data_IF_490764978884
#
_entry.id   IF_490764978884
#
_cell.length_a   1.000
_cell.length_b   1.000
_cell.length_c   1.000
_cell.angle_alpha   90.00
_cell.angle_beta   90.00
_cell.angle_gamma   90.00
#
_symmetry.space_group_name_H-M   'P 1'
#
loop_
_entity.id
_entity.type
_entity.pdbx_description
1 polymer ?
#
# COMPACT_ATOMS: atom_id res chain seq x y z
N UNK A 1 73.54 61.28 77.32
CA UNK A 1 73.12 60.84 76.33
C UNK A 1 73.57 59.74 74.99
N UNK A 2 74.02 58.68 75.01
CA UNK A 2 74.50 58.17 73.66
C UNK A 2 73.97 57.83 72.75
N UNK A 3 74.66 58.47 71.70
CA UNK A 3 74.11 57.96 70.34
C UNK A 3 73.45 56.75 69.69
N UNK A 4 73.74 55.98 70.86
CA UNK A 4 72.93 54.53 70.17
C UNK A 4 72.06 54.11 70.42
N UNK A 5 71.16 55.51 71.07
CA UNK A 5 69.19 55.27 71.39
C UNK A 5 69.20 56.05 70.53
N UNK A 6 69.25 56.87 69.86
CA UNK A 6 68.88 57.88 68.58
C UNK A 6 69.03 57.05 67.45
N UNK A 7 70.03 55.69 67.56
CA UNK A 7 70.32 54.89 66.34
C UNK A 7 69.05 53.76 65.94
N UNK A 8 69.10 53.53 67.31
CA UNK A 8 67.13 52.40 67.16
C UNK A 8 66.54 52.97 67.44
N UNK A 9 65.99 54.09 67.82
CA UNK A 9 64.70 55.37 67.72
C UNK A 9 64.46 55.74 65.91
N UNK A 10 65.58 55.47 64.84
CA UNK A 10 65.55 55.86 63.40
C UNK A 10 65.22 54.65 62.67
N UNK A 11 66.13 53.73 63.20
CA UNK A 11 65.66 52.41 62.53
C UNK A 11 64.31 51.77 62.88
N UNK A 12 63.84 51.79 63.78
CA UNK A 12 62.56 51.08 64.09
C UNK A 12 61.63 52.49 63.55
N UNK A 13 61.74 53.50 63.23
CA UNK A 13 60.76 54.64 62.64
C UNK A 13 60.84 54.13 61.08
N UNK A 14 61.96 53.49 60.49
CA UNK A 14 62.63 53.35 58.97
C UNK A 14 62.06 52.46 58.68
N UNK A 15 61.68 51.20 59.36
CA UNK A 15 60.98 49.87 59.25
C UNK A 15 59.50 49.69 59.40
N UNK A 16 58.89 50.92 60.32
CA UNK A 16 57.14 50.87 60.41
C UNK A 16 56.82 51.73 59.11
N UNK A 17 57.50 52.76 58.61
CA UNK A 17 57.21 53.58 57.32
C UNK A 17 57.39 52.47 55.75
N UNK A 18 58.67 51.45 56.20
CA UNK A 18 58.55 50.51 54.79
C UNK A 18 57.64 49.82 54.89
N UNK A 19 56.97 49.31 55.89
CA UNK A 19 56.00 47.94 55.82
C UNK A 19 55.01 48.84 55.93
N UNK A 20 54.44 50.08 56.23
CA UNK A 20 53.22 51.01 55.22
C UNK A 20 53.09 51.10 54.33
N UNK A 21 54.20 51.21 53.14
CA UNK A 21 54.97 51.51 52.13
C UNK A 21 54.25 50.37 51.49
N UNK A 22 54.86 49.02 51.86
CA UNK A 22 55.04 47.49 51.68
C UNK A 22 53.51 47.55 51.21
N UNK A 23 52.92 47.95 52.24
CA UNK A 23 50.82 47.61 52.27
C UNK A 23 50.36 48.23 51.38
N UNK A 24 50.52 49.30 50.89
CA UNK A 24 50.34 50.63 49.70
C UNK A 24 50.48 50.11 48.32
N UNK A 25 51.49 49.52 48.47
CA UNK A 25 51.53 49.06 46.71
C UNK A 25 51.35 47.77 46.65
N UNK A 26 51.41 46.75 47.47
CA UNK A 26 50.64 45.73 47.09
C UNK A 26 48.82 46.11 47.28
N UNK A 27 48.62 46.97 47.48
CA UNK A 27 47.40 46.67 46.90
C UNK A 27 46.59 47.86 45.84
N UNK A 28 47.93 48.25 44.86
CA UNK A 28 47.80 48.87 43.78
C UNK A 28 48.19 47.77 42.73
N UNK A 29 48.70 46.86 42.78
CA UNK A 29 48.93 45.66 41.74
C UNK A 29 47.87 44.53 41.17
N UNK A 30 46.56 44.65 41.57
CA UNK A 30 45.42 44.23 41.48
C UNK A 30 44.58 44.52 40.37
N UNK A 31 44.80 45.91 39.55
CA UNK A 31 43.86 46.35 38.70
C UNK A 31 44.92 46.63 37.38
N UNK A 32 44.40 45.51 36.34
CA UNK A 32 45.45 45.48 35.18
C UNK A 32 45.00 44.60 34.46
N UNK A 33 44.20 43.00 34.81
CA UNK A 33 43.99 42.49 33.57
C UNK A 33 42.59 41.37 33.66
N UNK A 34 41.72 41.91 33.89
CA UNK A 34 40.23 41.86 34.67
C UNK A 34 38.98 41.88 33.68
N UNK A 35 39.33 43.09 32.64
CA UNK A 35 38.23 43.65 32.33
C UNK A 35 37.92 43.38 30.86
N UNK A 36 38.25 42.48 30.01
CA UNK A 36 37.92 41.64 28.79
C UNK A 36 37.38 40.66 28.91
N UNK A 37 37.43 40.20 29.78
CA UNK A 37 37.04 38.51 29.49
C UNK A 37 35.50 38.41 30.42
N UNK A 38 34.93 39.45 31.30
CA UNK A 38 34.08 39.57 31.43
C UNK A 38 32.42 40.32 31.11
N UNK A 39 33.34 41.20 30.13
CA UNK A 39 32.11 41.54 29.01
C UNK A 39 31.71 40.78 27.79
N UNK A 40 32.74 39.55 27.42
CA UNK A 40 32.66 38.88 26.39
C UNK A 40 31.76 37.63 26.90
N UNK A 41 31.91 37.32 27.96
CA UNK A 41 30.80 36.51 28.89
C UNK A 41 29.64 36.91 28.77
N UNK A 42 29.42 37.91 29.29
CA UNK A 42 28.13 38.55 29.49
C UNK A 42 27.47 38.78 28.17
N UNK A 43 27.86 39.09 27.08
CA UNK A 43 27.42 39.25 25.52
C UNK A 43 27.26 38.16 25.08
N UNK A 44 28.33 36.94 25.17
CA UNK A 44 27.46 35.84 24.85
C UNK A 44 26.65 35.03 25.49
N UNK A 45 26.38 35.13 27.01
CA UNK A 45 25.42 34.42 27.14
C UNK A 45 23.85 34.70 27.50
N UNK A 46 23.67 36.81 26.91
CA UNK A 46 22.70 37.30 26.00
C UNK A 46 22.64 36.84 24.91
N UNK A 47 23.30 36.63 24.36
CA UNK A 47 23.10 36.05 22.71
C UNK A 47 22.44 34.83 22.60
N UNK A 48 22.87 33.50 23.51
CA UNK A 48 23.27 32.79 23.40
C UNK A 48 21.44 32.15 24.12
N UNK A 49 20.99 33.54 25.25
CA UNK A 49 18.99 33.17 25.88
C UNK A 49 18.61 34.01 24.35
N UNK A 50 19.22 34.80 23.75
CA UNK A 50 18.17 35.40 22.75
C UNK A 50 17.92 34.14 21.55
N UNK A 51 18.85 33.14 21.43
CA UNK A 51 19.19 32.18 20.12
C UNK A 51 18.08 31.09 20.85
N UNK A 52 18.28 30.87 22.18
CA UNK A 52 17.78 29.72 22.90
C UNK A 52 15.96 30.36 23.10
N UNK A 53 15.19 31.07 23.10
CA UNK A 53 14.16 31.37 23.22
C UNK A 53 13.63 31.85 21.40
N UNK A 54 14.54 32.19 20.51
CA UNK A 54 13.70 32.13 19.13
C UNK A 54 13.84 30.79 18.77
N UNK A 55 14.80 30.02 19.12
CA UNK A 55 14.75 28.28 18.21
C UNK A 55 13.28 27.37 19.33
N UNK A 56 13.23 27.92 20.44
CA UNK A 56 12.04 27.37 21.16
C UNK A 56 10.99 27.79 20.99
N UNK A 57 10.58 29.10 20.08
CA UNK A 57 9.44 29.70 19.45
C UNK A 57 9.10 29.22 18.34
N UNK A 58 10.67 28.65 17.28
CA UNK A 58 10.43 28.67 16.30
C UNK A 58 10.01 26.89 16.35
N UNK A 59 10.45 26.00 17.49
CA UNK A 59 10.28 24.72 17.34
C UNK A 59 8.82 24.52 17.73
N UNK A 60 8.07 25.13 18.49
CA UNK A 60 6.53 25.61 18.96
C UNK A 60 6.18 25.46 17.66
N UNK A 61 6.47 26.82 16.77
CA UNK A 61 5.27 27.04 15.34
C UNK A 61 5.45 26.01 14.39
N UNK A 62 6.99 25.16 14.45
CA UNK A 62 6.82 24.21 13.62
C UNK A 62 6.04 22.88 14.07
N UNK A 63 6.26 22.84 15.33
CA UNK A 63 5.52 21.34 15.63
C UNK A 63 3.74 21.69 16.11
N UNK A 64 3.22 23.28 16.24
CA UNK A 64 1.71 23.53 15.49
C UNK A 64 1.64 23.32 14.20
N UNK A 65 2.16 23.69 13.25
CA UNK A 65 2.15 23.45 12.10
C UNK A 65 1.51 21.87 11.29
N UNK A 66 3.01 21.69 11.87
CA UNK A 66 3.05 19.75 11.74
C UNK A 66 1.42 18.91 12.54
N UNK A 67 1.22 19.23 13.37
CA UNK A 67 -0.15 18.83 14.36
C UNK A 67 -1.08 19.17 13.78
N UNK A 68 -1.22 20.52 13.19
CA UNK A 68 -2.51 21.26 12.65
C UNK A 68 -2.56 20.41 10.86
N UNK A 69 -1.80 19.97 10.44
CA UNK A 69 -1.40 19.60 9.17
C UNK A 69 -1.62 17.91 9.37
N UNK A 70 -1.46 16.95 10.34
CA UNK A 70 -1.44 15.80 10.71
C UNK A 70 -2.93 15.78 10.84
N UNK A 71 -3.59 16.83 11.98
CA UNK A 71 -5.13 16.67 12.31
C UNK A 71 -6.33 16.85 10.75
N UNK A 72 -5.82 17.62 10.36
CA UNK A 72 -6.91 17.84 8.45
C UNK A 72 -6.13 17.05 7.83
N UNK A 73 -5.16 16.00 7.81
CA UNK A 73 -5.20 14.70 6.93
C UNK A 73 -5.96 13.85 7.72
N UNK A 74 -5.81 14.05 9.35
CA UNK A 74 -6.62 12.38 9.71
C UNK A 74 -8.69 13.09 9.63
N UNK A 75 -8.76 14.22 9.75
CA UNK A 75 -10.06 14.57 9.41
C UNK A 75 -10.16 14.21 8.09
N UNK A 76 -9.42 14.56 7.04
CA UNK A 76 -10.18 14.10 5.51
C UNK A 76 -9.99 12.29 5.65
N UNK A 77 -8.94 11.40 6.10
CA UNK A 77 -9.08 10.52 6.17
C UNK A 77 -10.30 9.61 6.91
N UNK A 78 -10.48 10.28 7.52
CA UNK A 78 -12.04 9.96 8.93
C UNK A 78 -13.23 10.21 7.83
N UNK A 79 -13.37 11.31 7.30
CA UNK A 79 -14.31 11.68 6.33
C UNK A 79 -14.43 10.99 4.98
N UNK A 80 -13.10 10.54 4.45
CA UNK A 80 -13.53 9.21 3.56
C UNK A 80 -13.42 8.22 3.25
N UNK A 81 -13.15 7.83 5.00
CA UNK A 81 -13.31 6.74 5.37
C UNK A 81 -14.82 6.28 5.73
N UNK A 82 -15.36 7.42 6.18
CA UNK A 82 -16.54 7.43 6.73
C UNK A 82 -18.13 7.46 5.25
N UNK A 83 -17.62 7.87 4.55
CA UNK A 83 -17.79 8.15 3.14
C UNK A 83 -17.81 6.39 2.29
N UNK A 84 -16.93 5.78 2.66
CA UNK A 84 -16.57 4.37 2.05
C UNK A 84 -17.54 3.49 2.84
N UNK A 85 -17.60 3.92 4.67
CA UNK A 85 -18.60 2.96 4.94
C UNK A 85 -19.57 3.26 4.65
N UNK A 86 -20.41 4.32 4.46
CA UNK A 86 -21.70 4.95 4.35
C UNK A 86 -22.08 4.07 2.92
N UNK A 87 -21.09 4.31 1.98
CA UNK A 87 -21.14 3.34 0.42
C UNK A 87 -21.59 2.00 0.38
N UNK A 88 -20.89 1.38 1.32
CA UNK A 88 -20.61 -0.08 1.81
C UNK A 88 -22.21 -0.24 2.22
N UNK A 89 -22.86 0.19 3.23
CA UNK A 89 -23.68 -0.35 3.87
C UNK A 89 -24.47 0.36 3.35
N UNK A 90 -25.25 1.13 2.21
CA UNK A 90 -25.84 1.90 1.26
C UNK A 90 -25.77 0.31 0.35
N UNK A 91 -24.78 0.05 -0.31
CA UNK A 91 -24.69 -0.97 -1.59
C UNK A 91 -25.13 -2.56 -1.42
N UNK A 92 -24.58 -2.59 0.58
CA UNK A 92 -25.18 -3.69 1.26
C UNK A 92 -26.57 -3.93 1.55
N UNK A 93 -26.89 -3.03 1.84
CA UNK A 93 -28.96 -2.52 1.95
C UNK A 93 -29.61 -2.71 0.90
N UNK A 94 -29.08 -2.42 -0.25
CA UNK A 94 -29.67 -2.59 -1.46
C UNK A 94 -29.52 -3.98 -1.77
N UNK A 95 -28.80 -4.65 -1.51
CA UNK A 95 -28.24 -6.21 -1.43
C UNK A 95 -29.49 -6.79 -0.69
N UNK A 96 -29.63 -6.55 0.23
CA UNK A 96 -30.38 -7.27 1.33
C UNK A 96 -31.74 -6.95 0.70
N UNK A 97 -31.85 -5.77 0.03
CA UNK A 97 -33.18 -6.06 -0.42
C UNK A 97 -33.38 -6.72 -1.28
N UNK A 98 -32.64 -6.62 -2.53
CA UNK A 98 -32.63 -7.48 -3.67
C UNK A 98 -32.98 -9.05 -3.05
N UNK A 99 -32.08 -9.10 -2.51
CA UNK A 99 -31.73 -11.12 -2.45
C UNK A 99 -33.32 -11.08 -1.38
N UNK A 100 -33.72 -9.90 -0.89
CA UNK A 100 -35.11 -10.08 0.20
C UNK A 100 -36.01 -10.04 -1.07
N UNK A 101 -36.30 -9.38 -2.13
CA UNK A 101 -37.43 -9.29 -2.82
C UNK A 101 -37.19 -10.39 -4.14
N UNK A 102 -35.56 -10.63 -3.96
CA UNK A 102 -36.01 -12.66 -5.23
C UNK A 102 -36.60 -13.58 -4.43
N UNK A 103 -35.97 -13.40 -2.63
CA UNK A 103 -36.66 -14.48 -2.26
C UNK A 103 -38.23 -14.48 -1.75
N UNK A 104 -38.85 -12.96 -1.89
CA UNK A 104 -40.14 -13.07 -2.10
C UNK A 104 -40.85 -13.20 -2.92
N UNK A 105 -40.33 -12.98 -4.37
CA UNK A 105 -40.93 -13.02 -5.69
C UNK A 105 -40.66 -14.52 -5.49
N UNK A 106 -39.51 -15.23 -5.18
CA UNK A 106 -39.65 -16.77 -5.16
C UNK A 106 -40.94 -17.50 -4.87
N UNK A 107 -41.19 -17.20 -3.59
CA UNK A 107 -42.44 -17.73 -3.04
C UNK A 107 -43.55 -17.14 -3.51
N UNK A 108 -44.05 -16.40 -4.31
CA UNK A 108 -44.21 -15.53 -4.74
C UNK A 108 -45.20 -16.15 -6.46
N UNK A 109 -43.53 -16.84 -7.17
CA UNK A 109 -43.82 -17.98 -7.68
C UNK A 109 -44.12 -19.22 -7.83
N UNK A 110 -44.23 -20.09 -6.80
CA UNK A 110 -44.45 -21.17 -6.70
C UNK A 110 -45.97 -20.97 -6.43
N UNK A 111 -46.88 -19.81 -6.06
CA UNK A 111 -48.20 -19.53 -6.21
C UNK A 111 -48.53 -19.17 -7.99
N UNK A 112 -47.67 -18.64 -8.36
CA UNK A 112 -47.74 -18.59 -10.18
C UNK A 112 -47.14 -19.21 -10.73
N UNK A 113 -46.98 -20.71 -10.48
CA UNK A 113 -46.35 -22.11 -11.17
C UNK A 113 -46.83 -22.06 -12.39
N UNK A 114 -48.32 -21.82 -12.43
CA UNK A 114 -48.73 -22.17 -13.79
C UNK A 114 -48.89 -21.57 -14.80
N UNK A 115 -48.31 -20.22 -14.84
CA UNK A 115 -47.50 -19.67 -15.85
C UNK A 115 -45.75 -20.44 -16.44
N UNK A 116 -45.72 -20.62 -15.50
CA UNK A 116 -44.13 -20.76 -15.72
C UNK A 116 -43.87 -22.22 -16.06
N UNK A 117 -44.74 -23.30 -15.59
CA UNK A 117 -44.49 -24.99 -15.58
C UNK A 117 -45.30 -24.78 -17.41
N UNK A 118 -46.41 -23.84 -17.89
CA UNK A 118 -46.58 -23.64 -18.95
C UNK A 118 -45.40 -22.81 -19.50
N UNK A 119 -44.37 -22.13 -19.62
CA UNK A 119 -43.58 -21.60 -20.70
C UNK A 119 -41.81 -22.42 -20.86
N UNK A 120 -42.14 -23.41 -19.36
CA UNK A 120 -40.87 -24.64 -19.40
C UNK A 120 -41.31 -25.37 -19.23
N UNK A 121 -42.57 -26.14 -20.25
CA UNK A 121 -42.40 -27.12 -20.47
C UNK A 121 -41.79 -28.16 -21.76
N UNK A 122 -41.20 -27.35 -21.99
CA UNK A 122 -39.98 -27.83 -23.08
C UNK A 122 -38.65 -28.08 -22.54
N UNK A 123 -38.26 -29.16 -22.44
CA UNK A 123 -36.65 -29.40 -22.17
C UNK A 123 -35.91 -28.54 -22.64
N UNK A 124 -36.13 -28.02 -23.99
CA UNK A 124 -35.30 -27.28 -24.49
C UNK A 124 -35.43 -25.92 -23.88
N UNK A 125 -36.65 -24.99 -23.40
CA UNK A 125 -36.69 -23.80 -23.04
C UNK A 125 -36.30 -23.90 -21.35
N UNK A 126 -36.19 -24.65 -20.65
CA UNK A 126 -35.63 -24.85 -19.47
C UNK A 126 -34.23 -24.89 -19.55
N UNK A 127 -33.74 -25.64 -20.24
CA UNK A 127 -32.25 -25.37 -20.02
C UNK A 127 -31.96 -24.43 -20.21
N UNK A 128 -32.76 -23.35 -21.55
CA UNK A 128 -32.00 -22.23 -21.92
C UNK A 128 -31.99 -21.21 -20.44
N UNK A 129 -33.59 -20.92 -19.78
CA UNK A 129 -33.65 -20.63 -19.06
C UNK A 129 -32.91 -20.35 -17.72
N UNK A 130 -32.38 -21.73 -16.88
CA UNK A 130 -31.19 -22.21 -15.97
C UNK A 130 -29.79 -21.15 -16.55
N UNK A 131 -29.68 -21.72 -17.89
CA UNK A 131 -28.01 -20.74 -18.37
C UNK A 131 -28.23 -19.48 -17.95
N UNK A 132 -29.44 -18.86 -18.72
CA UNK A 132 -29.74 -17.17 -18.72
C UNK A 132 -29.88 -16.83 -17.38
N UNK A 133 -30.28 -17.43 -16.59
CA UNK A 133 -30.35 -17.06 -14.81
C UNK A 133 -28.92 -17.53 -14.27
N UNK A 134 -27.91 -18.27 -14.49
CA UNK A 134 -27.11 -18.62 -14.45
C UNK A 134 -25.72 -17.56 -14.60
N UNK A 135 -25.83 -17.53 -15.98
CA UNK A 135 -24.93 -15.66 -16.53
C UNK A 135 -25.34 -14.58 -15.67
N UNK A 136 -26.40 -14.59 -15.39
CA UNK A 136 -27.28 -13.00 -14.60
C UNK A 136 -26.47 -13.25 -13.77
N UNK A 137 -26.27 -13.92 -13.29
CA UNK A 137 -25.48 -14.43 -11.57
C UNK A 137 -24.40 -14.32 -11.30
N UNK A 138 -23.79 -14.52 -12.70
CA UNK A 138 -21.42 -14.40 -12.68
C UNK A 138 -21.97 -12.95 -12.97
N UNK A 139 -22.76 -12.32 -14.05
CA UNK A 139 -22.12 -11.13 -14.42
C UNK A 139 -22.40 -10.26 -12.93
N UNK A 140 -23.79 -10.73 -12.25
CA UNK A 140 -23.98 -9.75 -10.80
C UNK A 140 -22.53 -9.73 -9.60
N UNK A 141 -22.55 -11.04 -10.14
CA UNK A 141 -21.11 -11.26 -9.28
C UNK A 141 -19.73 -10.58 -9.75
N UNK A 142 -19.76 -9.91 -10.78
CA UNK A 142 -18.75 -8.94 -10.93
C UNK A 142 -17.97 -10.34 -11.85
N UNK A 143 -18.16 -11.03 -12.12
CA UNK A 143 -17.17 -12.14 -13.17
C UNK A 143 -17.42 -11.66 -14.83
N UNK A 144 -16.37 -11.48 -15.01
CA UNK A 144 -16.21 -11.74 -16.65
C UNK A 144 -16.47 -12.67 -17.77
N UNK A 145 -17.17 -12.62 -18.82
CA UNK A 145 -17.09 -13.67 -19.84
C UNK A 145 -15.78 -13.86 -20.39
N UNK A 146 -15.47 -15.20 -20.53
CA UNK A 146 -14.32 -15.29 -21.33
C UNK A 146 -12.87 -14.97 -20.65
N UNK A 147 -13.07 -14.16 -19.47
CA UNK A 147 -11.95 -13.88 -18.71
C UNK A 147 -11.99 -14.78 -17.36
N UNK A 148 -13.04 -14.45 -16.26
CA UNK A 148 -12.98 -15.43 -15.36
C UNK A 148 -13.89 -16.87 -15.49
N UNK A 149 -15.05 -16.72 -16.43
CA UNK A 149 -15.93 -17.68 -16.58
C UNK A 149 -16.30 -18.22 -18.41
N UNK A 150 -15.95 -19.02 -18.76
CA UNK A 150 -16.24 -19.96 -19.72
C UNK A 150 -17.77 -20.41 -19.80
N UNK A 151 -18.51 -19.97 -21.00
CA UNK A 151 -19.79 -20.79 -20.64
C UNK A 151 -19.89 -21.11 -22.53
N UNK A 152 -19.67 -22.88 -22.74
CA UNK A 152 -19.60 -23.63 -23.60
C UNK A 152 -21.31 -23.58 -24.05
N UNK A 153 -21.54 -23.03 -25.09
CA UNK A 153 -22.68 -23.42 -25.89
C UNK A 153 -22.76 -25.06 -26.31
N UNK A 154 -23.63 -25.97 -25.97
CA UNK A 154 -24.17 -27.14 -26.57
C UNK A 154 -24.37 -27.03 -28.22
N UNK A 155 -23.25 -26.40 -28.73
CA UNK A 155 -23.47 -27.18 -30.65
C UNK A 155 -23.59 -28.96 -30.43
N UNK A 156 -24.47 -29.16 -31.61
CA UNK A 156 -24.98 -30.18 -31.95
C UNK A 156 -23.98 -31.37 -32.40
N UNK A 157 -22.89 -31.53 -31.73
CA UNK A 157 -22.15 -32.78 -32.08
C UNK A 157 -21.80 -33.39 -30.85
N UNK A 158 -22.03 -34.88 -31.89
CA UNK A 158 -22.06 -35.84 -30.99
C UNK A 158 -20.77 -36.73 -29.96
N UNK A 159 -20.29 -35.57 -29.44
CA UNK A 159 -18.90 -35.75 -28.33
C UNK A 159 -19.22 -35.00 -27.52
N UNK A 160 -20.49 -33.97 -26.83
CA UNK A 160 -20.11 -33.10 -25.92
C UNK A 160 -21.11 -34.14 -24.68
N UNK A 161 -20.57 -34.70 -24.71
CA UNK A 161 -21.63 -35.51 -23.64
C UNK A 161 -20.43 -35.52 -21.93
N UNK A 162 -19.49 -35.17 -21.82
CA UNK A 162 -18.59 -34.53 -21.34
C UNK A 162 -18.29 -33.22 -21.19
N UNK A 163 -18.73 -31.87 -21.47
CA UNK A 163 -18.28 -30.65 -21.28
C UNK A 163 -19.85 -29.94 -20.09
N UNK A 164 -18.74 -28.78 -19.20
CA UNK A 164 -20.00 -28.42 -18.63
C UNK A 164 -20.43 -27.26 -19.22
N UNK A 165 -21.80 -26.91 -18.36
CA UNK A 165 -22.35 -25.98 -19.22
C UNK A 165 -21.47 -24.34 -19.02
N UNK A 166 -20.94 -24.21 -17.80
CA UNK A 166 -20.21 -23.08 -17.37
C UNK A 166 -18.99 -23.70 -16.70
N UNK A 167 -18.59 -22.83 -17.03
CA UNK A 167 -16.30 -23.07 -16.12
C UNK A 167 -15.99 -21.98 -15.99
N UNK A 168 -15.98 -22.12 -14.40
CA UNK A 168 -15.38 -20.70 -13.67
C UNK A 168 -14.20 -20.81 -13.29
N UNK A 169 -12.80 -20.04 -13.77
CA UNK A 169 -11.81 -20.42 -13.60
C UNK A 169 -11.80 -19.97 -11.77
N UNK A 170 -10.60 -20.26 -10.92
CA UNK A 170 -10.91 -19.51 -9.47
C UNK A 170 -9.05 -18.87 -9.31
N UNK A 171 -8.97 -18.27 -8.35
CA UNK A 171 -7.53 -17.79 -8.13
C UNK A 171 -6.58 -19.11 -7.52
N UNK A 172 -6.18 -19.18 -8.24
CA UNK A 172 -4.87 -20.13 -7.36
C UNK A 172 -5.16 -22.07 -8.42
N UNK A 173 -5.98 -21.20 -9.39
CA UNK A 173 -5.54 -22.63 -10.92
C UNK A 173 -6.97 -23.74 -10.64
N UNK A 174 -7.18 -23.37 -9.48
CA UNK A 174 -8.46 -24.36 -9.32
C UNK A 174 -9.54 -23.78 -10.30
N UNK A 175 -10.71 -25.06 -11.12
CA UNK A 175 -11.69 -25.07 -11.62
C UNK A 175 -12.77 -25.35 -10.65
N UNK A 176 -14.06 -24.56 -11.54
CA UNK A 176 -15.71 -24.52 -11.19
C UNK A 176 -16.04 -25.32 -12.14
N UNK A 177 -17.14 -26.11 -12.10
CA UNK A 177 -17.62 -26.77 -12.98
C UNK A 177 -19.25 -26.93 -12.40
N UNK A 178 -19.81 -25.78 -13.52
CA UNK A 178 -21.43 -25.38 -13.12
C UNK A 178 -22.05 -26.14 -14.06
N UNK A 179 -23.12 -27.14 -14.28
CA UNK A 179 -24.16 -27.84 -14.74
C UNK A 179 -25.79 -27.31 -14.50
N UNK A 180 -26.24 -26.48 -15.21
CA UNK A 180 -27.51 -25.83 -15.22
C UNK A 180 -28.41 -27.04 -15.77
N UNK A 181 -28.20 -28.55 -15.74
CA UNK A 181 -29.69 -29.30 -15.80
C UNK A 181 -29.85 -29.69 -15.16
N UNK A 182 -31.53 -29.88 -14.58
CA UNK A 182 -31.75 -30.74 -13.48
C UNK A 182 -33.28 -31.55 -14.48
N UNK A 183 -33.69 -32.66 -13.58
CA UNK A 183 -34.75 -32.93 -13.69
C UNK A 183 -35.92 -32.12 -12.88
N UNK A 184 -36.86 -32.20 -13.71
CA UNK A 184 -37.97 -31.13 -13.45
C UNK A 184 -39.27 -31.87 -13.49
N UNK A 185 -39.81 -32.48 -14.51
CA UNK A 185 -40.87 -33.44 -14.96
C UNK A 185 -41.73 -33.68 -13.63
N UNK A 186 -41.31 -34.46 -12.51
CA UNK A 186 -42.15 -35.01 -11.40
C UNK A 186 -42.46 -34.02 -10.45
N UNK A 187 -41.53 -33.03 -10.48
CA UNK A 187 -42.02 -31.78 -9.73
C UNK A 187 -43.37 -31.19 -9.72
N UNK A 188 -43.15 -30.94 -11.20
CA UNK A 188 -44.18 -30.26 -12.25
C UNK A 188 -45.64 -31.12 -11.82
N UNK A 189 -45.91 -32.42 -12.59
CA UNK A 189 -47.05 -33.27 -12.41
C UNK A 189 -47.50 -33.09 -10.65
N UNK A 190 -46.53 -32.95 -9.90
CA UNK A 190 -47.12 -33.28 -8.36
C UNK A 190 -47.59 -31.86 -7.73
N UNK A 191 -47.64 -30.77 -8.54
CA UNK A 191 -48.28 -29.80 -8.59
C UNK A 191 -49.56 -29.99 -9.06
N UNK A 192 -49.66 -30.25 -10.83
CA UNK A 192 -50.73 -30.65 -10.62
C UNK A 192 -51.99 -31.62 -10.25
N UNK A 193 -51.46 -32.72 -9.59
CA UNK A 193 -51.91 -33.50 -9.30
C UNK A 193 -52.63 -33.23 -7.88
N UNK A 194 -54.27 -33.01 -7.56
CA UNK A 194 -55.17 -33.27 -6.42
C UNK A 194 -54.98 -34.23 -5.68
N UNK A 195 -54.64 -34.89 -5.78
CA UNK A 195 -54.62 -36.50 -4.93
C UNK A 195 -53.27 -36.11 -4.09
N UNK A 196 -53.32 -35.78 -2.71
CA UNK A 196 -52.17 -36.07 -1.91
C UNK A 196 -51.36 -37.24 -1.75
N UNK A 197 -51.82 -38.34 -2.19
CA UNK A 197 -50.87 -39.45 -1.55
C UNK A 197 -50.30 -39.85 -3.02
N UNK A 198 -50.49 -39.55 -4.26
CA UNK A 198 -50.44 -39.40 -5.54
C UNK A 198 -49.28 -38.21 -5.84
N UNK A 199 -49.30 -37.35 -5.16
CA UNK A 199 -48.20 -36.22 -5.05
C UNK A 199 -46.69 -36.15 -3.91
N UNK A 200 -47.25 -37.20 -2.86
CA UNK A 200 -46.66 -37.56 -2.34
C UNK A 200 -44.99 -38.54 -3.25
N UNK A 201 -45.87 -39.67 -4.08
CA UNK A 201 -45.36 -40.00 -4.89
C UNK A 201 -44.55 -39.51 -5.53
N UNK A 202 -45.37 -38.37 -6.37
CA UNK A 202 -44.51 -37.66 -7.26
C UNK A 202 -43.34 -37.16 -7.03
N UNK A 203 -43.34 -36.36 -5.65
CA UNK A 203 -42.21 -35.90 -5.20
C UNK A 203 -40.76 -36.91 -4.06
N UNK A 204 -41.48 -38.08 -4.22
CA UNK A 204 -40.36 -39.19 -4.29
C UNK A 204 -39.81 -39.73 -5.42
N UNK A 205 -40.38 -39.84 -6.79
CA UNK A 205 -39.62 -39.97 -7.63
C UNK A 205 -39.21 -38.96 -7.98
N UNK A 206 -39.25 -37.09 -8.23
CA UNK A 206 -38.42 -36.50 -8.19
C UNK A 206 -36.90 -36.20 -7.48
N UNK A 207 -36.94 -36.29 -6.16
CA UNK A 207 -36.09 -36.80 -4.88
C UNK A 207 -35.19 -37.82 -5.97
N UNK A 208 -35.89 -38.91 -6.14
CA UNK A 208 -34.90 -40.37 -6.98
C UNK A 208 -34.00 -39.44 -8.28
N UNK A 209 -35.29 -38.90 -8.69
CA UNK A 209 -34.61 -38.70 -10.31
C UNK A 209 -33.33 -37.22 -10.18
N UNK A 210 -33.42 -36.38 -8.92
CA UNK A 210 -31.94 -35.64 -8.91
C UNK A 210 -31.08 -36.33 -7.98
N UNK A 211 -30.72 -37.40 -7.34
CA UNK A 211 -30.15 -38.49 -7.03
C UNK A 211 -28.97 -38.72 -8.21
N UNK A 212 -30.23 -39.55 -9.27
CA UNK A 212 -29.60 -40.05 -10.28
C UNK A 212 -28.69 -39.28 -11.18
N UNK A 213 -29.31 -37.75 -11.35
CA UNK A 213 -28.65 -36.74 -11.68
C UNK A 213 -27.42 -36.82 -11.06
N UNK A 214 -27.47 -36.44 -9.86
CA UNK A 214 -26.06 -36.25 -8.85
C UNK A 214 -25.13 -37.63 -9.40
N UNK A 215 -25.67 -38.62 -9.01
CA UNK A 215 -24.55 -39.94 -9.47
C UNK A 215 -23.84 -39.59 -10.97
N UNK A 216 -24.61 -39.56 -11.57
CA UNK A 216 -24.55 -39.29 -13.44
C UNK A 216 -23.44 -38.05 -13.30
N UNK A 217 -23.24 -36.88 -12.86
CA UNK A 217 -22.69 -35.93 -13.20
C UNK A 217 -21.36 -35.94 -11.99
N UNK A 218 -21.40 -37.07 -10.93
CA UNK A 218 -20.28 -37.18 -10.80
C UNK A 218 -19.14 -38.26 -11.38
N UNK A 219 -20.19 -39.48 -11.49
CA UNK A 219 -19.57 -39.97 -12.82
C UNK A 219 -18.56 -39.54 -14.30
N UNK A 220 -19.68 -38.34 -14.49
CA UNK A 220 -18.37 -37.73 -15.70
C UNK A 220 -17.42 -36.59 -15.15
N UNK A 221 -17.13 -37.12 -13.75
CA UNK A 221 -16.13 -36.25 -13.40
C UNK A 221 -15.11 -35.73 -14.26
N UNK A 222 -14.90 -34.27 -13.82
CA UNK A 222 -13.97 -33.73 -14.23
C UNK A 222 -12.88 -33.86 -13.68
N UNK A 223 -12.69 -34.90 -12.86
CA UNK A 223 -11.46 -34.69 -12.27
C UNK A 223 -10.45 -35.28 -12.39
N UNK A 224 -10.23 -35.38 -13.80
CA UNK A 224 -8.61 -36.20 -14.54
C UNK A 224 -8.21 -34.81 -15.28
N UNK A 225 -8.33 -33.34 -14.68
CA UNK A 225 -7.16 -32.56 -15.13
C UNK A 225 -5.92 -32.85 -14.02
N UNK A 226 -4.85 -32.46 -14.20
CA UNK A 226 -3.82 -33.24 -13.05
C UNK A 226 -3.62 -32.09 -12.34
N UNK A 227 -4.26 -30.66 -12.24
CA UNK A 227 -3.93 -29.53 -11.27
C UNK A 227 -5.14 -29.25 -10.46
N UNK A 228 -5.00 -29.48 -9.31
CA UNK A 228 -6.05 -29.26 -7.89
C UNK A 228 -7.61 -29.84 -8.16
N UNK A 229 -8.20 -30.04 -7.04
CA UNK A 229 -9.47 -30.62 -6.79
C UNK A 229 -10.64 -29.75 -7.49
N UNK A 230 -11.05 -30.08 -8.65
CA UNK A 230 -12.30 -29.56 -9.34
C UNK A 230 -13.56 -29.77 -8.73
N UNK A 231 -14.40 -28.72 -8.26
CA UNK A 231 -15.48 -28.66 -7.56
C UNK A 231 -16.63 -28.60 -8.42
N UNK A 232 -17.24 -29.55 -8.42
CA UNK A 232 -18.52 -29.53 -9.47
C UNK A 232 -20.29 -28.96 -8.97
N UNK A 233 -20.37 -28.25 -9.09
CA UNK A 233 -22.15 -27.67 -8.84
C UNK A 233 -23.08 -28.02 -9.82
N UNK A 234 -24.09 -28.60 -9.24
CA UNK A 234 -25.11 -28.96 -9.71
C UNK A 234 -26.54 -27.65 -9.38
N UNK A 235 -26.70 -26.76 -10.77
CA UNK A 235 -27.27 -25.55 -10.72
C UNK A 235 -28.76 -26.15 -10.48
N UNK A 236 -29.57 -25.35 -9.48
CA UNK A 236 -31.51 -25.73 -9.48
C UNK A 236 -32.01 -24.16 -9.35
N UNK A 237 -32.54 -24.31 -9.98
CA UNK A 237 -33.03 -22.98 -10.61
C UNK A 237 -34.17 -22.43 -9.59
N UNK A 238 -34.35 -23.32 -8.60
CA UNK A 238 -35.85 -22.63 -8.03
C UNK A 238 -35.71 -23.76 -6.55
N UNK A 239 -35.81 -22.23 -5.26
CA UNK A 239 -35.37 -23.21 -3.72
C UNK A 239 -36.56 -24.40 -3.66
N UNK A 240 -37.50 -24.12 -4.34
CA UNK A 240 -38.82 -25.61 -4.26
C UNK A 240 -38.58 -26.60 -4.44
N UNK A 241 -37.63 -26.37 -5.36
CA UNK A 241 -37.22 -27.68 -6.20
C UNK A 241 -36.18 -28.63 -4.94
N UNK A 242 -35.44 -27.99 -4.47
CA UNK A 242 -34.44 -28.62 -3.07
C UNK A 242 -34.83 -28.80 -2.19
N UNK A 243 -35.78 -28.01 -1.71
CA UNK A 243 -37.00 -27.96 0.16
C UNK A 243 -37.61 -28.96 -0.51
N UNK A 244 -38.15 -29.85 -1.45
CA UNK A 244 -39.03 -30.93 -1.35
C UNK A 244 -38.28 -31.65 -1.53
N UNK A 245 -37.09 -32.07 -2.32
CA UNK A 245 -36.24 -33.05 -2.19
C UNK A 245 -35.90 -33.53 -0.46
N UNK A 246 -35.16 -32.58 -0.35
CA UNK A 246 -35.05 -31.98 1.66
C UNK A 246 -35.90 -32.79 2.40
N UNK A 247 -37.43 -32.72 2.30
CA UNK A 247 -38.46 -32.41 2.85
C UNK A 247 -38.23 -34.29 2.59
N UNK A 248 -38.33 -35.15 1.79
CA UNK A 248 -38.15 -36.58 1.68
C UNK A 248 -37.15 -36.99 2.17
N UNK A 249 -35.83 -36.52 1.94
CA UNK A 249 -34.51 -36.87 2.47
C UNK A 249 -33.72 -35.74 2.67
N UNK A 250 -33.75 -35.68 4.03
CA UNK A 250 -32.70 -34.75 5.24
C UNK A 250 -31.32 -34.63 4.60
N UNK A 251 -30.67 -35.93 4.43
CA UNK A 251 -29.28 -36.26 3.88
C UNK A 251 -29.31 -36.20 2.77
N UNK A 252 -29.84 -35.80 1.78
CA UNK A 252 -29.38 -35.40 0.21
C UNK A 252 -28.97 -34.74 0.16
N UNK A 253 -28.29 -33.48 0.70
CA UNK A 253 -26.86 -32.48 0.43
C UNK A 253 -25.82 -33.24 1.02
N UNK A 254 -25.51 -33.99 2.31
CA UNK A 254 -24.69 -34.47 2.22
C UNK A 254 -24.37 -36.01 1.62
N UNK A 255 -25.10 -36.18 1.13
CA UNK A 255 -24.55 -37.52 0.01
C UNK A 255 -24.88 -37.03 -0.90
N UNK A 256 -24.78 -35.75 -1.63
CA UNK A 256 -24.08 -35.36 -3.02
C UNK A 256 -23.06 -34.80 -2.44
N UNK A 257 -22.39 -33.89 -1.31
CA UNK A 257 -21.16 -33.68 -1.17
C UNK A 257 -19.97 -34.52 -1.49
N UNK A 258 -20.74 -36.10 -0.49
CA UNK A 258 -19.78 -37.01 -0.56
C UNK A 258 -19.39 -37.66 -1.80
N UNK A 259 -20.32 -37.08 -2.68
CA UNK A 259 -19.84 -37.76 -4.51
C UNK A 259 -19.02 -36.07 -5.25
N UNK A 260 -18.76 -35.50 -3.93
CA UNK A 260 -17.69 -34.20 -4.92
C UNK A 260 -18.70 -33.20 -5.76
N UNK A 261 -20.15 -33.55 -5.45
CA UNK A 261 -20.92 -32.93 -6.10
C UNK A 261 -21.66 -31.66 -5.14
N UNK A 262 -21.93 -30.15 -5.21
CA UNK A 262 -22.27 -29.40 -4.40
C UNK A 262 -23.70 -29.36 -4.93
N UNK A 263 -24.62 -29.20 -4.34
CA UNK A 263 -26.18 -28.55 -5.10
C UNK A 263 -26.36 -26.94 -4.60
N UNK A 264 -26.74 -26.50 -5.27
CA UNK A 264 -26.72 -24.86 -5.16
C UNK A 264 -27.82 -24.55 -5.84
N UNK A 265 -29.17 -23.60 -4.95
CA UNK A 265 -29.96 -23.12 -5.61
C UNK A 265 -29.35 -21.54 -5.91
N UNK A 266 -30.51 -20.62 -6.43
CA UNK A 266 -30.25 -19.33 -6.73
C UNK A 266 -29.21 -18.66 -5.78
N UNK A 267 -29.98 -18.82 -4.75
CA UNK A 267 -29.27 -18.14 -3.19
C UNK A 267 -27.65 -18.34 -2.53
N UNK A 268 -27.75 -19.79 -2.49
CA UNK A 268 -26.65 -20.30 -1.97
C UNK A 268 -25.44 -20.16 -3.53
N UNK A 269 -26.14 -20.16 -4.30
CA UNK A 269 -25.13 -19.79 -5.77
C UNK A 269 -24.44 -18.45 -5.74
N UNK A 270 -25.40 -17.65 -5.80
CA UNK A 270 -25.27 -16.34 -5.44
C UNK A 270 -24.26 -15.97 -4.06
N UNK A 271 -24.66 -16.13 -3.18
CA UNK A 271 -23.21 -16.41 -2.31
C UNK A 271 -22.22 -17.17 -2.46
N UNK A 272 -22.07 -18.03 -3.22
CA UNK A 272 -20.68 -18.67 -3.76
C UNK A 272 -20.33 -17.50 -4.66
N UNK A 273 -20.83 -17.15 -5.81
CA UNK A 273 -20.32 -16.59 -6.97
C UNK A 273 -19.75 -15.24 -6.25
N UNK A 274 -20.17 -14.55 -5.37
CA UNK A 274 -20.11 -13.07 -4.47
C UNK A 274 -18.31 -13.55 -3.67
N UNK A 275 -18.26 -14.50 -3.44
CA UNK A 275 -17.12 -15.28 -2.06
C UNK A 275 -16.34 -15.32 -2.95
N UNK A 276 -16.39 -15.75 -4.71
CA UNK A 276 -15.36 -15.99 -5.49
C UNK A 276 -15.33 -14.42 -6.31
N UNK A 277 -16.06 -13.54 -6.73
CA UNK A 277 -15.99 -12.27 -6.88
C UNK A 277 -15.20 -11.65 -5.85
N UNK A 278 -15.46 -11.38 -4.51
CA UNK A 278 -14.47 -11.04 -3.26
C UNK A 278 -13.11 -11.74 -3.47
N UNK A 279 -12.75 -12.40 -3.98
CA UNK A 279 -11.67 -13.33 -3.79
C UNK A 279 -10.91 -12.71 -5.02
N UNK A 280 -11.38 -12.74 -5.94
CA UNK A 280 -10.74 -12.06 -7.41
C UNK A 280 -10.84 -10.53 -7.51
N UNK A 281 -11.33 -9.93 -6.55
CA UNK A 281 -10.99 -8.27 -5.97
C UNK A 281 -9.72 -7.95 -5.31
N UNK A 282 -9.73 -9.18 -4.36
CA UNK A 282 -8.68 -8.92 -3.37
C UNK A 282 -7.21 -9.46 -4.01
N UNK A 283 -7.29 -10.56 -4.95
CA UNK A 283 -6.00 -10.65 -5.25
C UNK A 283 -5.63 -10.02 -6.60
N UNK A 284 -6.73 -9.01 -7.20
CA UNK A 284 -6.65 -8.58 -8.18
C UNK A 284 -5.55 -7.12 -7.59
N UNK A 285 -5.77 -6.76 -6.58
CA UNK A 285 -5.29 -5.90 -5.61
C UNK A 285 -3.83 -6.30 -5.08
N UNK A 286 -3.55 -7.64 -4.56
CA UNK A 286 -2.52 -8.03 -4.50
C UNK A 286 -1.64 -7.80 -5.08
N UNK A 287 -1.92 -8.49 -6.65
CA UNK A 287 -0.78 -8.32 -7.68
C UNK A 287 -0.15 -6.96 -8.13
N UNK A 288 -1.36 -6.12 -8.11
CA UNK A 288 -0.85 -4.57 -8.47
C UNK A 288 0.26 -4.35 -7.57
N UNK A 289 -0.01 -4.78 -5.90
CA UNK A 289 0.84 -4.38 -4.66
C UNK A 289 2.38 -4.64 -5.35
N UNK A 290 2.28 -6.42 -5.67
CA UNK A 290 3.46 -6.95 -5.96
C UNK A 290 4.57 -6.14 -7.14
N UNK A 291 3.50 -5.74 -8.50
CA UNK A 291 4.33 -5.24 -9.42
C UNK A 291 4.73 -3.59 -9.34
N UNK A 292 3.73 -2.66 -8.30
CA UNK A 292 4.05 -1.33 -7.66
C UNK A 292 5.40 -1.70 -6.78
N UNK A 293 5.94 -2.40 -5.76
CA UNK A 293 6.87 -3.18 -5.21
C UNK A 293 7.94 -3.24 -5.79
N UNK A 294 7.76 -4.10 -7.07
CA UNK A 294 9.31 -4.17 -7.80
C UNK A 294 9.00 -3.28 -8.48
N UNK A 295 8.80 -2.35 -9.00
CA UNK A 295 8.71 -1.00 -9.39
C UNK A 295 9.42 0.35 -8.83
N UNK A 296 8.69 0.12 -7.91
CA UNK A 296 9.60 1.21 -6.68
C UNK A 296 11.26 0.49 -6.34
N UNK A 297 11.16 -0.71 -6.17
CA UNK A 297 12.83 -1.51 -5.63
C UNK A 297 13.65 -1.05 -6.88
N UNK A 298 13.07 -0.76 -8.40
CA UNK A 298 14.07 -0.64 -9.60
C UNK A 298 14.13 0.76 -9.74
N UNK A 299 13.23 1.97 -9.30
CA UNK A 299 13.33 3.08 -9.35
C UNK A 299 14.09 3.78 -7.96
N UNK A 300 13.99 2.84 -7.16
CA UNK A 300 15.20 3.42 -5.79
C UNK A 300 16.76 2.88 -6.29
N UNK A 301 16.76 1.86 -7.05
CA UNK A 301 17.73 1.56 -8.01
C UNK A 301 18.53 2.31 -8.46
N UNK A 302 17.53 3.03 -9.34
CA UNK A 302 17.80 3.96 -10.15
C UNK A 302 18.19 5.25 -9.99
N UNK A 303 17.64 5.46 -8.83
CA UNK A 303 17.98 6.89 -8.57
C UNK A 303 19.06 6.95 -7.32
N UNK A 304 19.65 5.90 -6.68
CA UNK A 304 20.99 5.98 -5.82
C UNK A 304 22.26 5.94 -7.18
N UNK A 305 21.96 5.06 -7.97
CA UNK A 305 22.51 5.24 -9.60
C UNK A 305 23.05 6.99 -9.85
N UNK A 306 21.81 7.08 -10.10
CA UNK A 306 21.94 8.62 -10.14
C UNK A 306 22.46 9.51 -8.97
N UNK A 307 21.88 9.47 -8.12
CA UNK A 307 22.98 10.51 -7.28
C UNK A 307 24.54 10.12 -7.05
N UNK A 308 24.70 9.02 -7.04
CA UNK A 308 26.39 8.55 -7.82
C UNK A 308 26.72 9.27 -8.17
N UNK A 309 26.37 9.64 -9.95
CA UNK A 309 26.92 9.86 -10.67
C UNK A 309 27.04 11.61 -10.59
N UNK A 310 26.04 11.85 -10.01
CA UNK A 310 26.04 13.73 -9.41
C UNK A 310 27.09 14.13 -8.44
N UNK A 311 27.43 12.95 -7.52
CA UNK A 311 28.23 13.41 -6.66
C UNK A 311 29.38 13.06 -7.12
N UNK A 312 29.63 12.02 -8.58
CA UNK A 312 31.30 12.43 -8.82
C UNK A 312 30.78 13.57 -10.27
N UNK A 313 30.39 14.07 -10.53
CA UNK A 313 30.26 15.58 -11.22
C UNK A 313 30.42 16.68 -10.22
N UNK A 314 29.92 16.69 -9.57
CA UNK A 314 30.36 17.58 -8.20
C UNK A 314 31.49 17.38 -7.61
N UNK A 315 32.15 16.38 -7.53
CA UNK A 315 33.48 16.65 -7.29
C UNK A 315 34.39 17.02 -8.21
N UNK A 316 34.47 16.31 -9.60
CA UNK A 316 35.17 16.73 -10.87
C UNK A 316 35.08 18.21 -11.13
N UNK A 317 33.66 18.90 -11.07
CA UNK A 317 33.73 20.60 -11.13
C UNK A 317 34.19 21.56 -10.28
N UNK A 318 34.18 20.60 -8.72
CA UNK A 318 35.50 21.43 -7.43
C UNK A 318 36.69 21.08 -7.93
N UNK A 319 36.96 19.87 -8.14
CA UNK A 319 38.79 19.70 -8.45
C UNK A 319 39.16 20.96 -9.67
N UNK A 320 37.83 20.87 -10.76
CA UNK A 320 38.10 21.92 -11.59
C UNK A 320 38.59 23.18 -11.05
N UNK A 321 37.03 23.40 -10.58
CA UNK A 321 37.41 24.97 -10.13
C UNK A 321 38.52 25.40 -9.37
N UNK A 322 39.17 24.24 -8.14
CA UNK A 322 40.49 24.86 -7.70
C UNK A 322 41.77 24.66 -8.88
N UNK A 323 41.58 23.93 -9.52
CA UNK A 323 42.95 23.84 -11.07
C UNK A 323 43.07 25.12 -11.28
N UNK A 324 41.75 25.67 -11.66
CA UNK A 324 41.34 27.13 -12.14
C UNK A 324 42.05 28.41 -10.99
N UNK A 325 41.50 27.97 -10.18
CA UNK A 325 41.84 28.99 -9.08
C UNK A 325 43.41 29.31 -8.83
N UNK A 326 44.54 27.84 -8.95
CA UNK A 326 45.76 28.32 -8.67
C UNK A 326 46.30 28.49 -10.46
N UNK A 327 45.94 28.50 -11.13
CA UNK A 327 46.25 29.00 -12.85
C UNK A 327 46.49 29.96 -12.79
N UNK A 328 45.46 30.65 -12.48
CA UNK A 328 45.69 32.07 -12.52
C UNK A 328 46.57 33.05 -11.53
N UNK A 329 46.77 32.73 -10.44
CA UNK A 329 47.58 33.18 -10.03
C UNK A 329 49.36 32.88 -10.23
N UNK A 330 49.85 31.94 -10.78
CA UNK A 330 50.15 30.85 -11.55
C UNK A 330 50.74 31.71 -12.90
N UNK A 331 49.69 32.08 -13.73
CA UNK A 331 49.78 32.90 -14.76
C UNK A 331 50.10 34.09 -14.68
N UNK A 332 49.26 34.69 -13.73
CA UNK A 332 49.88 35.88 -13.48
C UNK A 332 51.76 36.40 -12.95
N UNK A 333 52.08 35.54 -12.08
CA UNK A 333 53.90 35.37 -11.47
C UNK A 333 54.20 35.20 -12.50
N UNK A 334 54.09 34.18 -13.18
CA UNK A 334 55.06 33.41 -14.27
C UNK A 334 55.19 34.14 -15.48
N UNK A 335 53.98 34.51 -15.92
CA UNK A 335 53.39 34.70 -17.77
C UNK A 335 54.21 36.44 -17.80
N UNK A 336 53.11 37.13 -16.58
CA UNK A 336 52.78 38.40 -17.10
C UNK A 336 53.77 39.04 -16.48
N UNK A 337 54.54 38.81 -15.23
CA UNK A 337 55.28 39.44 -14.86
C UNK A 337 56.55 39.29 -15.81
N UNK A 338 57.52 37.99 -16.51
CA UNK A 338 58.19 38.03 -17.15
C UNK A 338 57.96 38.95 -18.12
N UNK A 339 56.59 38.82 -19.38
CA UNK A 339 56.22 39.41 -20.55
C UNK A 339 56.49 40.78 -20.23
N UNK A 340 56.13 41.39 -18.81
CA UNK A 340 56.55 42.59 -18.87
C UNK A 340 57.94 43.24 -18.33
N UNK A 341 58.80 42.55 -17.76
CA UNK A 341 60.13 42.27 -17.99
C UNK A 341 60.61 42.30 -19.24
N UNK A 342 60.30 41.57 -20.20
CA UNK A 342 60.87 41.49 -21.44
C UNK A 342 60.75 42.32 -22.04
N UNK A 343 59.31 43.06 -22.03
CA UNK A 343 58.82 44.28 -22.55
C UNK A 343 59.77 45.96 -22.42
N UNK A 344 59.72 45.65 -21.30
CA UNK A 344 60.89 46.46 -20.27
C UNK A 344 62.03 46.65 -21.20
N UNK A 345 62.70 45.52 -21.59
CA UNK A 345 63.94 44.85 -22.12
C UNK A 345 64.12 45.79 -23.88
N UNK A 346 63.00 46.41 -24.37
CA UNK A 346 63.01 46.63 -25.86
C UNK A 346 62.67 45.72 -27.22
N UNK A 347 62.18 44.42 -26.26
CA UNK A 347 61.74 43.66 -27.10
C UNK A 347 60.35 43.66 -28.30
N UNK A 348 60.22 43.50 -29.19
CA UNK A 348 58.40 43.55 -30.08
C UNK A 348 57.79 42.57 -29.34
N UNK A 349 56.78 42.99 -29.21
CA UNK A 349 55.82 41.77 -28.79
C UNK A 349 54.48 42.58 -28.67
N UNK A 350 53.40 41.91 -29.15
CA UNK A 350 52.15 42.76 -29.28
C UNK A 350 51.25 43.00 -27.61
N UNK A 351 51.53 44.12 -27.53
CA UNK A 351 51.22 44.39 -26.18
C UNK A 351 49.98 44.48 -26.39
N UNK A 352 48.90 44.51 -27.10
CA UNK A 352 47.41 44.78 -27.10
C UNK A 352 46.69 43.25 -26.91
N UNK A 353 47.48 42.13 -26.94
CA UNK A 353 46.84 40.43 -26.94
C UNK A 353 46.89 40.11 -25.26
N UNK A 354 48.19 41.27 -24.50
CA UNK A 354 48.97 40.81 -23.40
C UNK A 354 47.98 41.67 -22.25
N UNK A 355 47.51 42.81 -22.70
CA UNK A 355 46.43 43.60 -21.51
C UNK A 355 44.78 42.79 -21.45
N UNK A 356 44.49 41.80 -22.34
CA UNK A 356 43.11 41.05 -22.32
C UNK A 356 43.53 40.58 -20.36
N UNK A 357 42.49 40.99 -20.10
CA UNK A 357 41.50 40.82 -18.50
C UNK A 357 41.74 39.26 -19.23
N UNK A 358 42.42 38.63 -17.21
CA UNK A 358 41.58 37.12 -17.04
C UNK A 358 40.10 36.75 -16.68
N UNK A 359 39.39 35.88 -17.27
CA UNK A 359 38.39 35.99 -16.53
C UNK A 359 38.05 35.89 -14.93
N UNK A 360 37.14 36.58 -14.48
CA UNK A 360 36.65 36.40 -13.31
C UNK A 360 36.79 34.87 -12.74
N UNK A 361 37.33 34.26 -11.62
CA UNK A 361 37.12 33.05 -11.01
C UNK A 361 35.85 32.17 -11.20
N UNK A 362 35.28 31.36 -11.24
CA UNK A 362 34.03 30.44 -11.56
C UNK A 362 33.67 30.65 -10.06
N UNK A 363 31.98 30.93 -10.04
CA UNK A 363 31.70 31.50 -9.15
C UNK A 363 31.58 30.12 -8.03
N UNK A 364 31.56 30.39 -6.36
CA UNK A 364 31.35 28.70 -5.59
C UNK A 364 30.80 27.98 -5.79
N UNK A 365 30.79 26.68 -6.45
CA UNK A 365 30.03 25.60 -6.64
C UNK A 365 28.97 25.71 -5.96
N UNK A 366 27.64 25.48 -5.58
CA UNK A 366 27.16 25.04 -5.03
C UNK A 366 27.39 24.04 -4.30
N UNK A 367 27.78 23.34 -3.07
CA UNK A 367 27.89 21.91 -2.19
C UNK A 367 26.04 21.64 -2.14
N UNK A 368 26.11 20.33 -2.71
CA UNK A 368 24.69 19.30 -2.37
C UNK A 368 24.86 19.16 -0.98
N UNK A 369 24.14 19.69 0.16
CA UNK A 369 24.20 18.99 1.55
C UNK A 369 23.45 18.10 1.45
N UNK A 370 23.81 16.78 2.07
CA UNK A 370 23.57 15.46 2.04
C UNK A 370 22.48 15.62 3.68
N UNK A 371 22.37 16.56 3.95
CA UNK A 371 21.76 16.73 5.72
C UNK A 371 20.27 16.03 5.60
N UNK A 372 19.95 15.70 4.78
CA UNK A 372 17.96 14.74 5.13
C UNK A 372 18.25 13.13 5.13
N UNK A 373 19.17 12.64 5.23
CA UNK A 373 18.74 10.97 5.22
C UNK A 373 19.20 10.19 6.26
N UNK A 374 18.78 10.96 7.81
CA UNK A 374 18.27 9.90 8.51
C UNK A 374 17.25 9.08 8.31
N UNK A 375 17.14 8.08 7.62
CA UNK A 375 15.59 7.68 8.04
C UNK A 375 16.18 6.83 9.84
N UNK A 376 15.32 6.86 10.68
CA UNK A 376 15.17 6.27 11.48
C UNK A 376 14.75 4.78 11.61
N UNK A 377 15.85 3.88 11.91
CA UNK A 377 15.62 2.27 11.47
C UNK A 377 15.11 1.76 12.64
N UNK A 378 13.43 1.66 12.74
CA UNK A 378 12.33 1.48 13.27
C UNK A 378 11.87 0.24 12.79
N UNK A 379 13.11 -0.70 12.69
CA UNK A 379 12.56 -1.90 12.94
C UNK A 379 11.87 -2.48 13.70
N UNK A 380 10.33 -2.58 13.20
CA UNK A 380 9.78 -2.95 13.89
C UNK A 380 9.71 -4.87 14.15
N UNK A 381 10.75 -5.18 15.11
CA UNK A 381 10.81 -6.92 15.41
C UNK A 381 9.94 -7.49 15.62
N UNK A 382 8.94 -8.37 14.20
CA UNK A 382 8.18 -8.94 14.15
C UNK A 382 8.65 -10.49 15.23
N UNK A 383 7.51 -10.42 16.66
CA UNK A 383 7.84 -11.13 17.74
C UNK A 383 7.44 -12.98 16.60
N UNK A 384 8.45 -13.62 16.50
CA UNK A 384 8.24 -15.27 16.00
C UNK A 384 7.06 -15.34 16.87
N UNK A 385 6.11 -15.61 16.93
CA UNK A 385 5.11 -16.82 17.65
C UNK A 385 5.42 -18.08 17.38
N UNK A 386 6.43 -18.46 18.77
CA UNK A 386 6.67 -19.69 19.11
C UNK A 386 5.31 -20.86 19.46
N UNK A 387 5.28 -21.85 18.33
CA UNK A 387 3.98 -22.64 18.20
C UNK A 387 4.02 -23.67 19.69
N UNK A 388 3.51 -23.43 20.64
CA UNK A 388 3.65 -24.91 21.55
C UNK A 388 2.72 -25.26 21.32
N UNK A 389 3.63 -26.99 21.62
CA UNK A 389 3.11 -28.30 21.37
C UNK A 389 1.68 -28.57 22.23
#
# INVERSE_FOLDING_TARGET
MSSTVVAILTLAIGLLIGIALGYLIAGRRTTTDGTSAAEFVSVRAERDLYKSERDSAMAGSKLATEVEAMKTAMEKLQKEAADADRRRIEAESDIRTQVRAMSTHNESLVAQTKAIAGALSNSQTRGKFGEAQLELMLQGAGLRKDIEYTAQRSTTDADSSGIPDITVHMPGGTKLFIDSKFPFDRFIEAHEVEDPAERERLFTEHKKDLASHVVTLAKRGYHESQDSPDFVILFVPFESLLTEALRIDPLFLENAFKLNVTIATPTSMMALLRTIGNVYSRNAVSHNAENIAKSAALFMKDLTLLHTRIVKVGTAINSLSKAYGELIPTAQTTVKKAAKDILGYGVSGDKAKLAIAYPDAPAEVRELKNSEMTVDEDFIDAEEVKDEE
#
